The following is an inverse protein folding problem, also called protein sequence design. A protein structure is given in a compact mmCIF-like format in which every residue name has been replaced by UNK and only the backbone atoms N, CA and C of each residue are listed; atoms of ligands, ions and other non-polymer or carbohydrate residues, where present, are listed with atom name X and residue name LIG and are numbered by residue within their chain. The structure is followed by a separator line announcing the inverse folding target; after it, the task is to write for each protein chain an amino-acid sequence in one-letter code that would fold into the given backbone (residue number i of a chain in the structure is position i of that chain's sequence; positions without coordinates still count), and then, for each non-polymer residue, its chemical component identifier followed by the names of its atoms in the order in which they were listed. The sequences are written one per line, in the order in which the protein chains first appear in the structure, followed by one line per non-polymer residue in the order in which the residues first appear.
data_IF_462323640593
#
_entry.id   IF_462323640593
#
_cell.length_a   1.000
_cell.length_b   1.000
_cell.length_c   1.000
_cell.angle_alpha   90.00
_cell.angle_beta   90.00
_cell.angle_gamma   90.00
#
_symmetry.space_group_name_H-M   'P 1'
#
loop_
_entity.id
_entity.type
_entity.pdbx_description
1 polymer ?
#
# COMPACT_ATOMS: atom_id res chain seq x y z
N UNK A 1 -6.15 9.36 15.10
CA UNK A 1 -5.88 8.65 14.58
C UNK A 1 -6.43 7.30 13.83
N UNK A 2 -7.66 6.44 14.05
CA UNK A 2 -7.97 5.90 13.00
C UNK A 2 -8.47 6.39 11.92
N UNK A 3 -9.24 7.04 11.75
CA UNK A 3 -9.73 8.14 10.96
C UNK A 3 -8.97 7.72 9.40
N UNK A 4 -7.58 8.70 9.71
CA UNK A 4 -6.37 8.69 8.48
C UNK A 4 -5.96 7.28 8.25
N UNK A 5 -6.53 6.24 9.03
CA UNK A 5 -5.82 4.70 8.37
C UNK A 5 -7.09 4.85 7.14
N UNK A 6 -8.32 4.79 7.06
CA UNK A 6 -8.83 5.22 5.98
C UNK A 6 -8.20 5.52 4.41
N UNK A 7 -7.01 6.46 4.49
CA UNK A 7 -6.51 6.71 3.24
C UNK A 7 -5.55 5.61 3.08
N UNK A 8 -5.68 5.63 2.00
CA UNK A 8 -4.88 4.47 1.33
C UNK A 8 -3.17 5.18 1.06
N UNK A 9 -2.00 4.36 1.92
CA UNK A 9 -0.87 4.36 1.75
C UNK A 9 -0.47 5.00 3.79
N UNK A 10 -2.00 5.13 4.24
CA UNK A 10 -1.48 5.71 5.56
C UNK A 10 -1.89 4.26 6.75
N UNK A 11 -1.03 4.25 7.23
CA UNK A 11 -0.99 2.71 8.08
C UNK A 11 -1.68 3.42 9.82
N UNK A 12 -1.73 2.38 10.50
CA UNK A 12 -1.48 2.89 11.82
C UNK A 12 -0.90 3.69 12.55
N UNK A 13 0.35 3.06 12.63
CA UNK A 13 2.03 3.40 13.28
C UNK A 13 2.30 5.12 12.35
N UNK A 14 2.06 5.11 11.09
CA UNK A 14 2.14 6.51 10.45
C UNK A 14 1.24 7.38 11.13
N UNK A 15 -0.15 7.13 11.02
CA UNK A 15 -0.79 7.96 11.30
C UNK A 15 -0.67 8.53 12.79
N UNK A 16 -0.53 7.68 13.94
CA UNK A 16 0.28 8.06 15.49
C UNK A 16 1.54 9.28 15.11
N UNK A 17 2.32 8.94 14.06
CA UNK A 17 3.65 9.38 14.56
C UNK A 17 3.20 11.25 13.54
N UNK A 18 2.31 10.91 12.73
CA UNK A 18 1.66 12.43 12.22
C UNK A 18 1.04 13.27 13.10
N UNK A 19 -0.07 12.32 13.98
CA UNK A 19 -0.73 13.45 14.57
C UNK A 19 -0.04 13.68 16.36
N UNK A 20 1.67 13.03 15.95
CA UNK A 20 2.33 13.45 17.11
C UNK A 20 3.29 14.88 16.58
N UNK A 21 3.33 14.45 15.40
CA UNK A 21 4.27 15.32 14.68
C UNK A 21 3.27 16.96 14.44
N UNK A 22 2.00 16.95 14.21
CA UNK A 22 1.10 17.42 14.42
C UNK A 22 0.83 18.64 15.86
N UNK A 23 1.21 17.91 16.43
CA UNK A 23 0.76 18.68 18.15
C UNK A 23 -0.98 18.31 18.40
N UNK A 24 -1.29 17.12 17.81
CA UNK A 24 -2.77 17.03 17.83
C UNK A 24 -3.27 15.90 18.92
N UNK A 25 -4.36 16.25 19.50
CA UNK A 25 -4.71 15.08 20.70
C UNK A 25 -5.24 14.09 20.54
N UNK A 26 -4.52 13.00 20.26
CA UNK A 26 -5.46 11.84 19.84
C UNK A 26 -6.77 11.17 20.30
N UNK A 27 -7.15 11.80 21.41
CA UNK A 27 -8.54 11.49 22.02
C UNK A 27 -9.10 12.03 21.28
N UNK A 28 -9.18 13.07 20.70
CA UNK A 28 -10.40 14.13 19.66
C UNK A 28 -10.74 13.26 18.61
N UNK A 29 -11.97 13.84 18.63
CA UNK A 29 -12.99 12.83 17.32
C UNK A 29 -12.53 13.81 15.73
N UNK A 30 -12.22 13.35 15.23
CA UNK A 30 -11.83 13.58 13.90
C UNK A 30 -13.00 15.02 12.94
N UNK A 31 -14.01 14.71 13.40
CA UNK A 31 -15.02 15.91 13.07
C UNK A 31 -14.90 17.11 13.95
N UNK A 32 -13.76 17.26 14.57
CA UNK A 32 -13.85 18.31 15.51
C UNK A 32 -12.40 18.99 15.84
N UNK A 33 -12.05 18.81 14.74
CA UNK A 33 -10.39 19.27 14.35
C UNK A 33 -10.42 20.76 13.51
N UNK A 34 -9.64 21.35 13.91
CA UNK A 34 -9.71 22.36 13.00
C UNK A 34 -9.26 22.91 11.57
N UNK A 35 -9.56 23.68 11.11
CA UNK A 35 -8.64 23.66 9.40
C UNK A 35 -6.79 23.73 9.58
N UNK A 36 -7.12 24.24 10.48
CA UNK A 36 -5.47 24.27 11.01
C UNK A 36 -4.82 23.46 11.38
N UNK A 37 -5.36 22.85 11.99
CA UNK A 37 -4.96 21.41 12.43
C UNK A 37 -4.63 20.48 11.19
N UNK A 38 -5.63 20.65 10.55
CA UNK A 38 -6.01 19.81 9.62
C UNK A 38 -4.71 19.90 8.40
N UNK A 39 -4.74 21.49 8.14
CA UNK A 39 -3.78 21.78 6.86
C UNK A 39 -1.85 21.39 7.68
N UNK A 40 -1.59 21.16 8.82
CA UNK A 40 -0.57 20.91 9.72
C UNK A 40 -0.45 19.10 9.29
N UNK A 41 -1.54 18.34 9.52
CA UNK A 41 -1.46 17.11 9.05
C UNK A 41 -1.17 16.86 7.67
N UNK A 42 -1.73 17.88 6.93
CA UNK A 42 -1.57 17.25 5.41
C UNK A 42 -0.13 17.83 4.90
N UNK A 43 0.29 18.85 5.60
CA UNK A 43 1.93 19.06 5.34
C UNK A 43 2.63 17.97 5.93
N UNK A 44 2.69 17.49 6.99
CA UNK A 44 3.27 16.65 7.65
C UNK A 44 3.10 15.33 6.72
N UNK A 45 2.04 14.75 6.16
CA UNK A 45 1.74 13.63 5.21
C UNK A 45 2.52 14.05 3.70
N UNK A 46 2.74 14.77 3.35
CA UNK A 46 3.16 14.88 1.96
C UNK A 46 4.34 15.17 2.46
N UNK A 47 5.22 15.92 2.98
CA UNK A 47 7.04 16.00 2.94
C UNK A 47 7.33 15.35 4.55
N UNK A 48 7.10 14.33 4.92
CA UNK A 48 7.57 13.62 6.18
C UNK A 48 8.87 14.26 6.57
N UNK A 49 10.04 13.94 5.37
CA UNK A 49 11.50 14.17 5.82
C UNK A 49 11.73 15.11 6.43
N UNK A 50 11.22 16.28 6.22
CA UNK A 50 11.18 18.00 6.23
C UNK A 50 10.69 17.65 7.90
N UNK A 51 10.12 16.57 8.48
CA UNK A 51 10.00 16.72 9.83
C UNK A 51 10.16 15.94 10.41
N UNK A 52 11.37 15.80 10.41
CA UNK A 52 12.63 14.81 11.10
C UNK A 52 12.01 13.33 11.10
N UNK A 53 10.65 12.69 10.10
CA UNK A 53 10.74 11.17 10.11
C UNK A 53 11.80 10.71 9.45
N UNK A 54 12.18 9.49 10.10
CA UNK A 54 13.38 8.34 9.43
C UNK A 54 13.24 8.05 8.05
N UNK A 55 13.85 7.76 7.20
CA UNK A 55 13.36 7.12 5.40
C UNK A 55 12.76 5.78 6.19
N UNK A 56 13.64 4.89 6.87
CA UNK A 56 12.85 3.63 7.14
C UNK A 56 11.33 3.28 7.25
N UNK A 57 10.81 4.67 7.63
CA UNK A 57 9.31 4.95 8.14
C UNK A 57 8.60 4.79 7.02
N UNK A 58 9.20 5.54 5.89
CA UNK A 58 8.45 5.51 4.78
C UNK A 58 8.40 4.36 3.77
N UNK A 59 6.87 4.48 3.18
CA UNK A 59 6.38 2.94 2.62
C UNK A 59 7.16 2.80 0.95
N UNK A 60 8.07 3.75 0.29
CA UNK A 60 8.47 3.36 -1.07
C UNK A 60 9.51 3.91 -0.45
N UNK A 61 10.72 3.31 -0.10
CA UNK A 61 12.30 3.22 0.17
C UNK A 61 13.12 3.18 -1.33
N UNK A 62 14.28 4.11 -1.23
CA UNK A 62 14.84 3.56 -2.64
C UNK A 62 14.01 3.08 -3.92
N UNK A 63 13.50 4.09 -4.45
CA UNK A 63 12.41 4.64 -5.79
C UNK A 63 13.56 4.18 -7.05
N UNK A 64 13.05 3.00 -7.66
CA UNK A 64 14.21 2.38 -8.65
C UNK A 64 14.35 3.34 -9.67
N UNK A 65 13.50 4.62 -10.45
CA UNK A 65 13.72 5.36 -11.03
C UNK A 65 14.79 6.67 -10.77
N UNK A 66 14.20 7.11 -9.20
CA UNK A 66 15.26 8.52 -8.60
C UNK A 66 16.09 8.28 -7.47
N UNK A 67 15.97 6.97 -7.30
CA UNK A 67 16.67 6.72 -6.43
C UNK A 67 16.29 7.32 -4.47
N UNK A 68 15.39 8.16 -4.74
CA UNK A 68 14.83 8.78 -3.51
C UNK A 68 13.86 8.00 -3.05
N UNK A 69 13.30 8.67 -1.24
CA UNK A 69 12.78 8.00 -0.30
C UNK A 69 11.60 8.29 -0.82
N UNK A 70 10.16 7.98 -0.47
CA UNK A 70 8.67 8.66 -0.68
C UNK A 70 7.62 8.06 0.32
N UNK A 71 7.19 9.01 0.67
CA UNK A 71 5.57 8.86 1.11
C UNK A 71 4.34 8.65 0.08
N UNK A 72 4.08 7.29 -0.58
CA UNK A 72 3.15 7.40 -1.76
C UNK A 72 1.92 7.36 -0.82
N UNK A 73 0.91 8.17 -1.22
CA UNK A 73 -0.65 8.20 -0.57
C UNK A 73 -1.87 7.94 -1.68
N UNK A 74 -3.06 7.58 -1.33
CA UNK A 74 -4.36 7.64 -2.25
C UNK A 74 -3.77 6.79 -3.58
N UNK A 75 -4.15 7.79 -4.96
CA UNK A 75 -4.25 7.05 -5.37
C UNK A 75 -2.75 6.67 -6.62
N UNK A 76 -1.50 7.95 -6.16
CA UNK A 76 -0.04 7.68 -6.10
C UNK A 76 -0.29 5.72 -5.91
N UNK A 77 -0.52 5.73 -4.64
CA UNK A 77 -0.17 4.16 -4.73
C UNK A 77 -0.30 2.97 -5.66
N UNK A 78 -1.87 2.81 -5.79
CA UNK A 78 -2.31 2.16 -6.64
C UNK A 78 -1.21 2.61 -8.25
N UNK A 79 -0.92 3.79 -8.82
CA UNK A 79 0.07 4.15 -9.80
C UNK A 79 0.78 3.51 -10.16
N UNK A 80 1.99 3.51 -8.76
CA UNK A 80 3.15 3.07 -8.33
C UNK A 80 3.19 1.16 -8.29
N UNK A 81 2.06 0.63 -7.88
CA UNK A 81 1.76 -0.68 -7.86
C UNK A 81 2.08 -1.43 -9.47
N UNK A 82 0.81 -0.35 -9.95
CA UNK A 82 0.65 -1.05 -11.34
C UNK A 82 1.89 -0.61 -12.44
N UNK A 83 2.99 0.12 -12.26
CA UNK A 83 3.75 0.47 -12.41
C UNK A 83 5.00 -0.36 -12.71
N UNK A 84 4.82 -0.66 -11.01
CA UNK A 84 6.26 -1.78 -10.72
C UNK A 84 5.72 -3.34 -11.49
N UNK A 85 4.49 -3.90 -11.50
CA UNK A 85 4.26 -5.12 -11.83
C UNK A 85 4.43 -4.98 -13.35
N UNK A 86 3.84 -3.82 -14.05
CA UNK A 86 3.68 -3.97 -15.98
C UNK A 86 5.30 -3.85 -16.43
N UNK A 87 5.97 -3.62 -15.42
CA UNK A 87 7.72 -3.19 -15.55
C UNK A 87 8.20 -5.15 -15.53
N UNK A 88 7.53 -5.81 -15.02
CA UNK A 88 8.21 -7.06 -14.76
C UNK A 88 7.45 -7.69 -15.73
N UNK A 89 6.40 -7.62 -15.90
CA UNK A 89 5.53 -8.27 -17.09
C UNK A 89 6.24 -7.77 -18.60
N UNK A 90 6.93 -6.93 -18.85
CA UNK A 90 7.73 -6.29 -19.94
C UNK A 90 8.72 -7.32 -20.15
N UNK A 91 9.48 -7.02 -18.61
CA UNK A 91 11.16 -7.89 -18.34
C UNK A 91 10.60 -9.49 -18.73
N UNK A 92 9.76 -9.63 -18.39
CA UNK A 92 9.25 -11.42 -18.43
C UNK A 92 9.76 -11.79 -17.54
N UNK A 93 10.20 -11.27 -16.19
CA UNK A 93 10.60 -11.86 -14.95
C UNK A 93 9.81 -13.24 -14.66
N UNK A 94 9.77 -14.50 -13.36
CA UNK A 94 9.00 -14.64 -13.17
C UNK A 94 7.88 -14.49 -12.50
N UNK A 95 8.28 -13.39 -11.54
CA UNK A 95 6.79 -12.68 -10.64
C UNK A 95 6.16 -12.18 -11.47
N UNK A 96 7.00 -11.69 -12.23
CA UNK A 96 5.83 -10.22 -13.60
C UNK A 96 4.97 -11.73 -14.07
N UNK A 97 5.36 -12.76 -14.60
CA UNK A 97 4.23 -14.28 -15.56
C UNK A 97 3.22 -14.71 -14.29
N UNK A 98 3.71 -14.94 -13.17
CA UNK A 98 2.94 -15.39 -12.41
C UNK A 98 1.71 -14.34 -11.90
N UNK A 99 2.18 -12.69 -11.97
CA UNK A 99 0.89 -12.25 -11.71
C UNK A 99 0.00 -11.71 -12.86
N UNK A 100 0.30 -11.94 -14.49
CA UNK A 100 -0.29 -12.12 -15.44
C UNK A 100 -1.05 -13.18 -15.21
N UNK A 101 -0.47 -14.35 -15.02
CA UNK A 101 -1.69 -15.37 -14.95
C UNK A 101 -2.65 -15.46 -13.23
N UNK A 102 -2.63 -14.46 -12.72
CA UNK A 102 -2.95 -14.46 -11.27
C UNK A 102 -2.90 -15.50 -9.98
N UNK A 103 -1.93 -15.70 -10.41
CA UNK A 103 -1.17 -17.04 -9.58
C UNK A 103 -0.71 -16.13 -8.00
N UNK A 104 -0.64 -16.84 -6.91
CA UNK A 104 0.35 -16.50 -5.72
C UNK A 104 1.82 -16.70 -6.18
N UNK A 105 2.64 -15.64 -5.93
CA UNK A 105 4.07 -15.10 -6.47
C UNK A 105 5.01 -15.97 -5.58
N UNK A 106 5.23 -16.15 -4.31
CA UNK A 106 6.31 -16.32 -3.23
C UNK A 106 6.15 -17.77 -2.83
N UNK A 107 5.78 -18.77 -3.80
CA UNK A 107 6.33 -20.07 -3.82
C UNK A 107 5.23 -20.72 -3.02
N UNK A 108 4.03 -20.14 -2.83
CA UNK A 108 3.31 -20.74 -1.90
C UNK A 108 3.11 -22.44 -2.83
N UNK A 109 2.27 -23.39 -1.89
CA UNK A 109 1.65 -24.57 -2.66
C UNK A 109 0.26 -24.48 -3.23
N UNK A 110 0.27 -24.27 -4.51
CA UNK A 110 -1.06 -24.07 -5.38
C UNK A 110 -1.78 -25.22 -5.85
N UNK A 111 -1.27 -26.35 -5.13
CA UNK A 111 -1.98 -27.79 -5.27
C UNK A 111 -3.11 -28.19 -4.76
N UNK A 112 -3.15 -27.20 -3.35
CA UNK A 112 -4.31 -27.88 -2.46
C UNK A 112 -5.03 -26.32 -1.64
N UNK A 113 -3.66 -25.30 -1.93
CA UNK A 113 -4.89 -23.87 -1.48
C UNK A 113 -4.66 -22.53 -2.65
N UNK A 114 -5.52 -21.90 -2.24
CA UNK A 114 -6.22 -20.98 -3.01
C UNK A 114 -6.81 -21.74 -4.84
N UNK A 115 -7.44 -22.06 -4.65
CA UNK A 115 -8.06 -22.76 -5.45
C UNK A 115 -9.62 -21.85 -5.61
N UNK A 116 -9.62 -21.48 -7.04
CA UNK A 116 -10.67 -20.23 -6.99
C UNK A 116 -11.83 -21.22 -8.38
N UNK A 117 -13.21 -21.07 -8.49
CA UNK A 117 -13.95 -21.75 -8.84
C UNK A 117 -14.97 -23.24 -8.26
N UNK A 118 -15.92 -23.53 -8.62
CA UNK A 118 -16.55 -24.39 -8.18
C UNK A 118 -15.46 -25.85 -8.59
N UNK A 119 -15.94 -26.93 -7.38
CA UNK A 119 -14.61 -27.81 -7.24
C UNK A 119 -15.49 -29.02 -8.74
N UNK A 120 -14.77 -29.23 -9.89
CA UNK A 120 -15.29 -29.93 -11.02
C UNK A 120 -15.41 -31.75 -10.09
N UNK A 121 -16.72 -31.75 -10.04
CA UNK A 121 -17.02 -33.31 -9.29
C UNK A 121 -16.97 -34.69 -10.49
N UNK A 122 -17.59 -35.45 -10.46
CA UNK A 122 -17.54 -36.46 -11.37
C UNK A 122 -18.06 -36.48 -13.06
N UNK A 123 -17.17 -35.94 -14.10
CA UNK A 123 -17.30 -36.07 -15.22
C UNK A 123 -17.53 -37.45 -16.00
N UNK A 124 -19.25 -37.41 -15.66
CA UNK A 124 -19.23 -39.05 -16.88
C UNK A 124 -19.28 -38.20 -18.08
N UNK A 125 -18.52 -39.53 -18.70
CA UNK A 125 -18.63 -39.13 -20.67
C UNK A 125 -20.06 -39.31 -20.90
N UNK A 126 -20.45 -38.18 -21.82
CA UNK A 126 -21.80 -37.74 -22.77
C UNK A 126 -21.96 -39.09 -23.56
N UNK A 127 -22.48 -40.24 -23.28
CA UNK A 127 -22.90 -41.25 -24.85
C UNK A 127 -23.86 -40.20 -25.05
#
# INVERSE_FOLDING_TARGET
MYALTRIKGVGRRYSNLVCKKADVDLNKRAGDITTEELERIVTIIQNPTQYKIPEWFLNRQRDIVDGKSYQVLANGMESKLREDLERLKKIRAHRGLRHYWGLRVRGQHSKTTGRRGRTVGVSKKKG
#
